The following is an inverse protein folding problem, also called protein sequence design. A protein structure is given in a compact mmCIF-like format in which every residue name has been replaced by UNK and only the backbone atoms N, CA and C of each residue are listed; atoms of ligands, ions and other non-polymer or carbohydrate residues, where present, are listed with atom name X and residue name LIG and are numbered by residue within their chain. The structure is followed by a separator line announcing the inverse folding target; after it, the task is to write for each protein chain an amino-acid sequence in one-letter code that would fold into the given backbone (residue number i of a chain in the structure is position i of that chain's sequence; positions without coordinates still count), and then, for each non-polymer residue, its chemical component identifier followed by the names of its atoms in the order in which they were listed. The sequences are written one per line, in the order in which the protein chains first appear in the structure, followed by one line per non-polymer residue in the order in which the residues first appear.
data_IF_323102186871
#
_entry.id   IF_323102186871
#
_cell.length_a   1.000
_cell.length_b   1.000
_cell.length_c   1.000
_cell.angle_alpha   90.00
_cell.angle_beta   90.00
_cell.angle_gamma   90.00
#
_symmetry.space_group_name_H-M   'P 1'
#
loop_
_entity.id
_entity.type
_entity.pdbx_description
1 polymer ?
#
# COMPACT_ATOMS: atom_id res chain seq x y z
N UNK A 1 -8.22 2.00 12.67
CA UNK A 1 -8.16 1.76 11.48
C UNK A 1 -7.84 2.84 10.57
N UNK A 2 -6.33 3.29 10.49
CA UNK A 2 -6.21 4.43 9.75
C UNK A 2 -6.66 4.24 8.11
N UNK A 3 -6.96 5.63 7.51
CA UNK A 3 -7.75 5.40 5.96
C UNK A 3 -6.51 7.15 5.95
N UNK A 4 -6.38 6.70 4.50
CA UNK A 4 -5.35 7.59 3.45
C UNK A 4 -6.64 8.05 2.14
N UNK A 5 -7.00 9.22 2.16
CA UNK A 5 -7.66 9.68 1.38
C UNK A 5 -6.93 10.73 0.40
N UNK A 6 -6.62 10.21 -0.91
CA UNK A 6 -5.92 11.26 -2.14
C UNK A 6 -6.26 11.91 -2.38
N UNK A 7 -5.27 13.17 -2.57
CA UNK A 7 -6.22 14.36 -3.79
C UNK A 7 -7.02 13.73 -4.85
N UNK A 8 -8.08 14.67 -5.02
CA UNK A 8 -8.49 14.14 -6.94
C UNK A 8 -7.02 13.99 -7.63
N UNK A 9 -7.98 13.06 -8.69
CA UNK A 9 -6.66 13.18 -9.74
C UNK A 9 -5.07 12.46 -9.25
N UNK A 10 -4.85 12.43 -8.06
CA UNK A 10 -3.74 11.76 -7.61
C UNK A 10 -3.26 10.00 -7.25
N UNK A 11 -4.38 9.43 -7.82
CA UNK A 11 -4.49 8.23 -8.31
C UNK A 11 -4.04 7.15 -8.96
N UNK A 12 -4.10 7.50 -9.76
CA UNK A 12 -3.52 7.30 -11.13
C UNK A 12 -2.54 6.40 -11.33
N UNK A 13 -1.37 6.78 -10.23
CA UNK A 13 0.33 5.90 -10.11
C UNK A 13 -0.25 4.48 -9.08
N UNK A 14 -1.13 4.36 -8.17
CA UNK A 14 -1.67 3.69 -7.55
C UNK A 14 -2.42 3.00 -8.45
N UNK A 15 -3.37 2.97 -9.49
CA UNK A 15 -4.26 2.31 -9.84
C UNK A 15 -2.69 1.64 -11.40
N UNK A 16 -2.16 2.08 -11.76
CA UNK A 16 -0.81 1.59 -12.55
C UNK A 16 0.05 0.68 -12.03
N UNK A 17 -0.12 0.58 -10.59
CA UNK A 17 0.62 -0.46 -9.74
C UNK A 17 1.87 0.26 -9.54
N UNK A 18 2.08 1.27 -9.33
CA UNK A 18 3.14 2.18 -8.22
C UNK A 18 3.08 2.19 -7.49
N UNK A 19 4.22 1.50 -6.42
CA UNK A 19 3.92 0.94 -4.97
C UNK A 19 3.99 2.50 -4.29
N UNK A 20 4.39 3.30 -4.58
CA UNK A 20 4.94 4.37 -3.82
C UNK A 20 3.70 5.91 -3.60
N UNK A 21 2.91 6.05 -2.69
CA UNK A 21 2.51 7.53 -2.07
C UNK A 21 3.36 8.11 -1.55
N UNK A 22 3.12 9.67 -1.95
CA UNK A 22 4.35 10.84 -1.71
C UNK A 22 3.22 11.61 -0.32
N UNK A 23 3.95 11.66 0.54
CA UNK A 23 3.54 12.94 1.49
C UNK A 23 2.33 14.15 0.33
N UNK A 24 2.82 14.42 -0.39
CA UNK A 24 2.16 16.08 -1.09
C UNK A 24 0.71 15.18 -1.86
N UNK A 25 0.74 14.08 -2.14
CA UNK A 25 -0.26 13.50 -2.75
C UNK A 25 -1.64 12.89 -1.74
N UNK A 26 -1.08 12.89 -0.16
CA UNK A 26 -2.46 12.46 0.73
C UNK A 26 -3.68 14.19 0.71
N UNK A 27 -4.73 13.74 0.63
CA UNK A 27 -5.41 14.82 1.55
C UNK A 27 -6.08 14.88 2.61
N UNK A 28 -6.22 13.83 2.72
CA UNK A 28 -6.43 13.79 4.41
C UNK A 28 -6.44 12.07 4.89
N UNK A 29 -6.10 12.29 5.93
CA UNK A 29 -5.72 11.15 6.98
C UNK A 29 -6.31 10.88 7.94
N UNK A 30 -7.37 9.32 7.96
CA UNK A 30 -8.46 9.98 9.14
C UNK A 30 -8.25 8.38 9.89
N UNK A 31 -8.22 8.31 11.22
CA UNK A 31 -8.02 7.41 12.52
C UNK A 31 -6.24 8.53 12.47
N UNK A 32 -5.87 7.27 14.24
CA UNK A 32 -4.96 8.37 14.72
C UNK A 32 -4.00 6.42 14.14
N UNK A 33 -2.55 6.87 13.62
CA UNK A 33 -1.79 6.28 13.85
C UNK A 33 -1.29 5.72 14.92
N UNK A 34 -1.24 4.53 16.21
CA UNK A 34 -0.96 3.70 16.83
C UNK A 34 1.07 4.17 16.83
N UNK A 35 1.76 3.83 15.72
CA UNK A 35 2.39 3.99 15.23
C UNK A 35 2.85 3.84 14.03
N UNK A 36 4.40 4.11 13.50
CA UNK A 36 4.78 4.14 12.28
C UNK A 36 4.83 2.78 11.34
N UNK A 37 4.25 2.59 10.62
CA UNK A 37 4.33 1.07 9.76
C UNK A 37 3.00 0.97 10.21
N UNK A 38 2.46 0.93 10.45
CA UNK A 38 0.41 0.83 10.75
C UNK A 38 -0.05 0.80 9.37
N UNK A 39 -0.76 -0.61 9.45
CA UNK A 39 -1.94 -0.98 8.13
C UNK A 39 -3.05 0.51 7.83
N UNK A 40 -2.82 0.16 6.70
CA UNK A 40 -4.08 1.90 6.55
C UNK A 40 -4.80 1.22 4.86
N UNK A 41 -6.33 2.16 4.94
CA UNK A 41 -6.87 1.80 3.96
C UNK A 41 -6.81 2.64 2.77
N UNK A 42 -6.20 2.76 1.50
CA UNK A 42 -6.28 3.63 0.61
C UNK A 42 -7.34 4.44 -0.50
N UNK A 43 -7.94 5.64 -0.21
CA UNK A 43 -8.94 5.89 -0.92
C UNK A 43 -8.57 6.86 -1.98
N UNK A 44 -9.12 6.91 -3.20
CA UNK A 44 -8.90 8.21 -4.46
C UNK A 44 -9.53 9.03 -3.71
N UNK A 45 -9.39 10.13 -4.34
CA UNK A 45 -10.32 11.74 -3.74
C UNK A 45 -11.80 11.16 -3.68
N UNK A 46 -12.80 10.03 -4.74
CA UNK A 46 -14.00 10.45 -4.74
C UNK A 46 -13.99 8.74 -4.09
N UNK A 47 -13.35 8.54 -2.89
CA UNK A 47 -13.76 7.79 -1.73
C UNK A 47 -13.48 5.95 -2.25
N UNK A 48 -13.21 6.03 -3.69
CA UNK A 48 -13.18 4.69 -4.05
C UNK A 48 -12.01 4.00 -3.34
N UNK A 49 -12.13 2.52 -3.11
CA UNK A 49 -10.80 2.02 -2.74
C UNK A 49 -9.68 1.73 -3.53
N UNK A 50 -8.27 2.15 -3.27
CA UNK A 50 -7.69 1.55 -3.63
C UNK A 50 -6.63 0.66 -3.35
N UNK A 51 -6.54 0.41 -2.12
CA UNK A 51 -5.77 -0.98 -2.11
C UNK A 51 -5.16 -0.59 -0.17
N UNK A 52 -4.52 -1.40 -0.01
CA UNK A 52 -3.85 -1.56 1.26
C UNK A 52 -2.52 -1.34 1.48
N UNK A 53 -2.23 -0.02 2.30
CA UNK A 53 -0.77 0.01 2.66
C UNK A 53 -0.07 0.38 3.90
N UNK A 54 0.69 0.21 4.18
CA UNK A 54 1.68 0.65 5.52
C UNK A 54 1.72 2.64 5.19
N UNK A 55 0.99 2.76 6.10
CA UNK A 55 1.71 4.92 6.91
C UNK A 55 2.22 4.65 7.69
N UNK A 56 3.66 5.83 7.12
CA UNK A 56 4.78 6.66 7.86
C UNK A 56 4.59 7.96 7.47
N UNK A 57 3.91 8.97 8.67
CA UNK A 57 4.07 10.23 8.60
C UNK A 57 5.14 10.92 8.68
N UNK A 58 6.67 10.37 8.89
CA UNK A 58 8.12 10.99 9.00
C UNK A 58 8.78 10.67 7.46
N UNK A 59 8.16 10.00 6.58
CA UNK A 59 8.51 9.83 5.47
C UNK A 59 7.66 10.63 4.73
N UNK A 60 8.61 11.05 3.00
CA UNK A 60 8.26 11.87 1.81
C UNK A 60 7.38 10.42 1.15
N UNK A 61 8.34 9.15 1.66
CA UNK A 61 7.01 8.17 0.65
C UNK A 61 5.99 7.78 1.78
N UNK A 62 5.00 8.19 2.03
CA UNK A 62 4.02 8.43 3.45
C UNK A 62 3.59 7.25 3.63
N UNK A 63 3.23 6.49 2.18
CA UNK A 63 2.41 5.25 2.23
C UNK A 63 3.46 3.92 1.18
N UNK A 64 3.51 2.67 1.41
CA UNK A 64 3.92 1.90 0.39
C UNK A 64 2.71 0.87 0.67
N UNK A 65 2.58 0.94 -0.93
CA UNK A 65 1.23 -0.49 -0.78
C UNK A 65 1.61 -1.87 -0.65
N UNK A 66 0.87 -2.01 -0.16
CA UNK A 66 1.14 -3.96 0.19
C UNK A 66 -0.18 -4.73 -1.17
N UNK A 67 -1.24 -3.89 -1.21
CA UNK A 67 -2.42 -4.62 -1.82
C UNK A 67 -2.83 -3.40 -2.69
N UNK A 68 -3.53 -3.95 -3.82
CA UNK A 68 -4.23 -3.21 -4.97
C UNK A 68 -5.81 -3.91 -4.81
N UNK A 69 -7.04 -3.17 -4.42
CA UNK A 69 -8.43 -3.34 -4.68
C UNK A 69 -8.65 -3.75 -3.25
N UNK A 70 -10.07 -4.08 -3.10
CA UNK A 70 -10.28 -4.40 -1.48
C UNK A 70 -10.16 -5.57 -1.23
N UNK A 71 -9.17 -6.02 -1.22
CA UNK A 71 -8.81 -7.66 -0.64
C UNK A 71 -8.23 -7.32 0.77
N UNK A 72 -8.07 -7.79 1.60
CA UNK A 72 -7.87 -7.54 2.90
C UNK A 72 -6.11 -8.11 3.15
N UNK A 73 -5.10 -7.33 3.14
CA UNK A 73 -4.03 -7.70 3.38
C UNK A 73 -3.42 -8.67 4.57
N UNK A 74 -3.43 -9.67 4.70
CA UNK A 74 -3.13 -10.67 5.76
C UNK A 74 -1.96 -11.44 6.35
N UNK A 75 -1.38 -11.40 7.28
CA UNK A 75 -0.21 -12.63 7.72
C UNK A 75 -0.28 -13.56 6.43
N UNK A 76 -1.15 -14.32 6.02
CA UNK A 76 -1.37 -15.24 4.86
C UNK A 76 -0.75 -14.67 3.80
N UNK A 77 -1.32 -13.69 3.55
CA UNK A 77 -1.40 -12.79 1.76
C UNK A 77 0.60 -12.70 1.77
N UNK A 78 1.02 -12.23 3.00
CA UNK A 78 3.01 -11.86 3.06
C UNK A 78 3.60 -13.33 2.75
N UNK A 79 3.21 -14.42 3.77
CA UNK A 79 3.84 -15.82 3.81
C UNK A 79 3.63 -16.21 2.61
N UNK A 80 2.11 -16.21 1.74
CA UNK A 80 2.48 -16.51 0.23
C UNK A 80 3.18 -16.38 -0.68
N UNK A 81 3.45 -14.80 -0.71
CA UNK A 81 4.25 -13.89 -1.39
C UNK A 81 5.83 -14.22 -1.10
N UNK A 82 6.29 -14.55 -0.04
CA UNK A 82 7.62 -14.95 0.38
C UNK A 82 7.96 -16.38 -0.13
N UNK A 83 6.99 -17.09 -0.44
CA UNK A 83 7.12 -18.56 -0.86
C UNK A 83 6.99 -18.46 -2.56
N UNK A 84 6.15 -17.68 -2.87
CA UNK A 84 6.05 -17.23 -4.72
C UNK A 84 8.01 -16.95 -4.60
N UNK A 85 7.98 -15.86 -4.10
CA UNK A 85 9.68 -15.33 -4.30
C UNK A 85 10.40 -16.00 -4.14
N UNK A 86 10.75 -17.06 -3.21
CA UNK A 86 11.43 -18.35 -3.04
C UNK A 86 11.54 -19.01 -4.14
N UNK A 87 10.12 -19.51 -4.49
CA UNK A 87 10.10 -20.62 -5.68
C UNK A 87 10.61 -19.52 -7.00
N UNK A 88 10.25 -18.25 -7.58
CA UNK A 88 11.14 -17.71 -8.48
C UNK A 88 12.74 -17.50 -8.54
N UNK A 89 12.95 -17.77 -7.27
CA UNK A 89 14.82 -17.58 -7.26
C UNK A 89 14.71 -18.96 -6.91
N UNK A 90 14.47 -20.25 -7.00
CA UNK A 90 15.13 -21.57 -6.95
C UNK A 90 14.79 -21.80 -8.58
N UNK A 91 14.21 -21.41 -9.34
CA UNK A 91 13.51 -21.07 -11.06
C UNK A 91 14.82 -20.16 -11.70
N UNK A 92 15.84 -19.55 -11.07
CA UNK A 92 16.36 -19.08 -11.55
C UNK A 92 18.04 -19.34 -11.44
N UNK A 93 17.87 -20.35 -10.61
CA UNK A 93 18.92 -21.31 -10.68
C UNK A 93 19.60 -22.26 -11.58
N UNK A 94 19.21 -21.64 -12.82
CA UNK A 94 19.42 -22.35 -14.19
C UNK A 94 20.63 -21.61 -14.88
N UNK A 95 21.79 -22.55 -14.56
CA UNK A 95 23.64 -22.24 -15.08
C UNK A 95 24.23 -21.13 -14.19
#
# INVERSE_FOLDING_TARGET
MITITLKAGRDKPVRTGHPWIFSGAIARVEGKASAAGELCTVLSGSGAVLGCGYYNPASSISVRMLSLGTDKFTLETLLRRIDLAALRRRNLSLH
#
